data_IF_853638593176
#
_entry.id   IF_853638593176
#
_cell.length_a   1.000
_cell.length_b   1.000
_cell.length_c   1.000
_cell.angle_alpha   90.00
_cell.angle_beta   90.00
_cell.angle_gamma   90.00
#
_symmetry.space_group_name_H-M   'P 1'
#
loop_
_entity.id
_entity.type
_entity.pdbx_description
1 polymer ?
#
# COMPACT_ATOMS: atom_id res chain seq x y z
N UNK A 1 20.91 -0.99 -7.51
CA UNK A 1 20.07 -1.15 -6.57
C UNK A 1 20.74 -0.58 -5.58
N UNK A 2 20.70 0.15 -5.18
CA UNK A 2 21.01 0.96 -3.70
C UNK A 2 20.29 -0.16 -2.25
N UNK A 3 20.61 0.77 -1.15
CA UNK A 3 20.08 -0.53 -0.19
C UNK A 3 18.53 0.15 0.01
N UNK A 4 18.31 1.73 -0.27
CA UNK A 4 17.08 2.57 -0.14
C UNK A 4 16.10 1.85 -1.38
N UNK A 5 16.55 1.73 -2.15
CA UNK A 5 15.71 1.20 -3.46
C UNK A 5 15.40 -0.35 -3.07
N UNK A 6 16.03 -1.16 -2.81
CA UNK A 6 15.59 -2.33 -1.87
C UNK A 6 14.69 -2.44 -0.95
N UNK A 7 15.26 -1.40 -0.31
CA UNK A 7 14.15 -1.05 0.61
C UNK A 7 12.45 -1.13 0.14
N UNK A 8 12.90 0.21 -0.64
CA UNK A 8 11.10 0.94 -1.26
C UNK A 8 10.43 -0.34 -2.02
N UNK A 9 11.30 -1.09 -3.10
CA UNK A 9 11.21 -2.64 -3.23
C UNK A 9 10.14 -3.67 -2.96
N UNK A 10 10.98 -3.97 -1.30
CA UNK A 10 10.23 -4.82 -0.28
C UNK A 10 8.84 -3.98 0.08
N UNK A 11 8.64 -2.91 0.07
CA UNK A 11 8.07 -2.24 1.23
C UNK A 11 6.76 -2.40 0.23
N UNK A 12 6.97 -1.81 -1.31
CA UNK A 12 5.96 -2.24 -2.51
C UNK A 12 5.03 -3.69 -2.38
N UNK A 13 5.90 -4.66 -2.22
CA UNK A 13 5.91 -5.83 -2.29
C UNK A 13 4.79 -6.30 -1.43
N UNK A 14 5.68 -5.79 -0.10
CA UNK A 14 4.91 -5.97 1.27
C UNK A 14 3.43 -5.19 1.64
N UNK A 15 3.37 -4.28 0.65
CA UNK A 15 2.34 -2.78 1.26
C UNK A 15 1.14 -4.47 -0.02
N UNK A 16 1.37 -4.36 -1.51
CA UNK A 16 0.34 -5.28 -2.16
C UNK A 16 -0.17 -6.11 -1.38
N UNK A 17 0.86 -6.84 -0.89
CA UNK A 17 0.11 -8.41 -0.12
C UNK A 17 -1.10 -7.70 1.46
N UNK A 18 -0.46 -6.58 2.04
CA UNK A 18 -1.60 -5.75 2.98
C UNK A 18 -3.16 -5.14 2.67
N UNK A 19 -2.59 -4.85 1.26
CA UNK A 19 -3.72 -4.05 0.21
C UNK A 19 -3.87 -4.83 -1.37
N UNK A 20 -4.84 -5.90 -1.38
CA UNK A 20 -4.70 -6.92 -2.90
C UNK A 20 -5.54 -5.56 -3.97
N UNK A 21 -6.13 -4.81 -3.48
CA UNK A 21 -6.96 -3.84 -4.37
C UNK A 21 -5.97 -2.59 -4.51
N UNK A 22 -4.97 -2.56 -4.53
CA UNK A 22 -3.82 -1.71 -4.62
C UNK A 22 -2.77 -2.45 -5.63
N UNK A 23 -2.92 -3.44 -5.14
CA UNK A 23 -2.16 -4.21 -5.99
C UNK A 23 -2.36 -4.58 -7.68
N UNK A 24 -3.76 -4.82 -7.50
CA UNK A 24 -4.71 -4.58 -8.80
C UNK A 24 -4.62 -3.42 -9.72
N UNK A 25 -4.56 -1.89 -8.67
CA UNK A 25 -4.40 -0.75 -9.51
C UNK A 25 -3.33 -0.72 -10.00
N UNK A 26 -2.32 -0.69 -9.09
CA UNK A 26 -1.04 -0.74 -10.21
C UNK A 26 -0.28 -1.90 -11.05
N UNK A 27 -1.44 -2.55 -11.26
CA UNK A 27 -0.74 -4.24 -12.04
C UNK A 27 -0.02 -4.95 -11.65
N UNK A 28 0.00 -5.47 -10.44
CA UNK A 28 0.63 -6.60 -9.92
C UNK A 28 0.25 -7.30 -9.84
N UNK A 29 0.66 -8.71 -10.66
CA UNK A 29 -0.63 -9.84 -10.74
C UNK A 29 -0.42 -10.89 -9.71
N UNK A 30 -1.42 -11.79 -9.10
CA UNK A 30 -1.30 -12.32 -7.88
C UNK A 30 -2.31 -12.24 -7.05
N UNK A 31 -3.42 -11.05 -7.01
CA UNK A 31 -4.16 -10.73 -6.33
C UNK A 31 -5.61 -10.14 -6.13
N UNK A 32 -6.08 -10.09 -7.72
CA UNK A 32 -7.42 -9.84 -8.27
C UNK A 32 -8.19 -10.41 -7.47
N UNK A 33 -8.10 -11.71 -6.83
CA UNK A 33 -8.80 -12.54 -6.00
C UNK A 33 -9.05 -12.44 -4.62
N UNK A 34 -8.31 -11.06 -4.35
CA UNK A 34 -8.27 -11.29 -2.63
C UNK A 34 -8.73 -9.56 -2.44
N UNK A 35 -8.57 -9.43 -1.25
CA UNK A 35 -9.21 -8.00 -0.78
C UNK A 35 -8.53 -7.82 0.58
N UNK A 36 -8.40 -6.38 0.69
CA UNK A 36 -7.56 -6.08 2.11
C UNK A 36 -8.66 -6.24 3.44
N UNK A 37 -8.00 -6.99 4.33
CA UNK A 37 -8.78 -7.19 5.76
C UNK A 37 -8.88 -5.48 6.08
N UNK A 38 -10.07 -5.00 6.24
CA UNK A 38 -10.60 -3.78 6.84
C UNK A 38 -10.98 -3.80 8.13
N UNK A 39 -10.98 -4.99 8.59
CA UNK A 39 -11.26 -4.79 10.33
C UNK A 39 -10.10 -4.22 11.13
N UNK A 40 -9.95 -3.51 12.26
CA UNK A 40 -9.11 -3.37 13.50
C UNK A 40 -7.77 -4.08 13.30
N UNK A 41 -8.08 -5.71 13.07
CA UNK A 41 -7.00 -5.91 12.65
C UNK A 41 -5.99 -5.74 11.75
N UNK A 42 -6.81 -5.91 10.61
CA UNK A 42 -5.75 -5.32 9.10
C UNK A 42 -5.75 -4.01 9.33
N UNK A 43 -6.02 -3.48 9.72
CA UNK A 43 -5.95 -1.66 10.10
C UNK A 43 -4.56 -2.25 11.06
N UNK A 44 -4.13 -2.45 12.06
CA UNK A 44 -3.51 -2.48 13.09
C UNK A 44 -1.80 -2.95 12.05
N UNK A 45 -2.19 -4.29 11.37
CA UNK A 45 -1.05 -4.78 10.50
C UNK A 45 -0.21 -4.00 9.34
N UNK A 46 -1.22 -3.20 9.27
CA UNK A 46 -1.29 -1.94 7.56
C UNK A 46 -0.36 -0.85 8.50
N UNK A 47 -0.90 -0.55 9.64
CA UNK A 47 0.36 0.58 10.46
C UNK A 47 1.26 0.04 10.73
N UNK A 48 1.43 -1.01 11.73
CA UNK A 48 2.78 -1.68 11.97
C UNK A 48 4.07 -1.70 10.37
N UNK A 49 2.90 -2.33 9.36
CA UNK A 49 4.20 -2.37 8.02
C UNK A 49 4.41 -0.65 8.07
N UNK A 50 4.24 0.00 8.10
CA UNK A 50 4.39 1.18 7.96
C UNK A 50 5.55 1.78 9.10
N UNK A 51 4.97 1.57 10.59
CA UNK A 51 6.16 1.77 11.45
C UNK A 51 7.45 1.72 11.27
N UNK A 52 7.16 0.22 11.10
CA UNK A 52 9.10 -0.67 10.56
C UNK A 52 9.15 0.08 9.17
N UNK A 53 8.60 0.30 8.22
CA UNK A 53 9.25 0.91 7.13
C UNK A 53 9.99 1.81 7.21
N UNK A 54 8.55 2.86 8.22
CA UNK A 54 9.62 4.03 8.19
C UNK A 54 10.95 4.02 9.78
N UNK A 55 10.88 3.55 10.04
CA UNK A 55 12.23 3.08 10.92
C UNK A 55 13.53 2.60 10.29
N UNK A 56 13.15 1.82 9.29
CA UNK A 56 14.30 1.21 8.70
C UNK A 56 14.51 1.96 7.04
N UNK A 57 13.81 3.11 6.70
CA UNK A 57 13.82 4.20 5.81
C UNK A 57 14.91 5.64 6.11
N UNK A 58 14.36 5.24 7.75
CA UNK A 58 15.37 6.70 8.73
C UNK A 58 17.03 6.10 8.78
N UNK A 59 17.11 5.04 9.17
CA UNK A 59 18.31 4.48 9.12
C UNK A 59 18.84 4.22 8.10
N UNK A 60 18.51 4.11 6.90
CA UNK A 60 19.39 3.47 5.11
C UNK A 60 20.04 4.96 5.21
N UNK A 61 21.46 4.66 4.83
CA UNK A 61 22.01 5.50 4.18
C UNK A 61 21.52 5.91 2.52
N UNK A 62 21.30 7.63 2.30
CA UNK A 62 21.58 8.05 1.00
C UNK A 62 22.58 8.30 0.44
N UNK A 63 23.01 7.24 -0.54
CA UNK A 63 24.26 7.68 -1.54
C UNK A 63 24.31 8.90 -2.06
N UNK A 64 23.44 9.73 -2.55
CA UNK A 64 23.73 11.16 -3.23
C UNK A 64 21.88 11.87 -2.82
N UNK A 65 22.43 13.10 -3.56
CA UNK A 65 20.49 14.15 -3.26
C UNK A 65 19.87 13.70 -3.52
N UNK A 66 19.84 12.67 -4.71
CA UNK A 66 18.36 12.09 -5.35
C UNK A 66 17.76 11.11 -4.45
N UNK A 67 18.72 10.34 -3.70
CA UNK A 67 18.41 9.68 -2.61
C UNK A 67 18.08 10.22 -1.19
N UNK A 68 18.32 11.16 -1.01
CA UNK A 68 17.79 12.09 0.28
C UNK A 68 17.02 12.72 -0.18
N UNK A 69 16.31 12.66 -1.03
CA UNK A 69 15.38 13.78 -1.63
C UNK A 69 14.07 12.39 -1.61
N UNK A 70 14.30 10.92 -2.52
CA UNK A 70 13.87 10.01 -2.07
C UNK A 70 13.33 9.74 -0.76
N UNK A 71 14.42 9.36 -0.13
CA UNK A 71 14.58 8.79 1.37
C UNK A 71 13.46 10.04 1.95
N UNK A 72 13.49 11.30 2.09
CA UNK A 72 12.27 12.39 2.57
C UNK A 72 11.36 12.44 1.95
N UNK A 73 10.23 11.95 0.67
CA UNK A 73 9.36 11.22 0.52
C UNK A 73 8.94 10.44 0.98
N UNK A 74 9.66 9.08 0.45
CA UNK A 74 9.27 7.80 1.41
C UNK A 74 8.84 8.21 3.01
N UNK A 75 9.34 8.45 3.52
CA UNK A 75 9.39 9.53 5.03
C UNK A 75 8.13 10.05 5.04
N UNK A 76 7.70 11.10 4.75
CA UNK A 76 6.71 11.79 4.75
C UNK A 76 5.56 11.20 4.25
N UNK A 77 5.27 10.23 3.09
CA UNK A 77 4.19 9.66 2.66
C UNK A 77 3.64 8.35 3.51
N UNK A 78 4.73 7.95 3.69
CA UNK A 78 4.09 6.56 5.08
C UNK A 78 4.11 7.27 6.54
N UNK A 79 4.67 8.27 6.81
CA UNK A 79 4.14 9.12 8.27
C UNK A 79 2.69 9.41 8.02
N UNK A 80 2.29 10.51 6.84
CA UNK A 80 0.97 10.87 6.96
C UNK A 80 0.10 9.64 6.71
N UNK A 81 0.21 8.98 6.33
CA UNK A 81 -0.38 7.11 5.93
C UNK A 81 -0.32 7.20 7.56
N UNK A 82 0.35 6.63 8.17
CA UNK A 82 0.35 5.95 9.58
C UNK A 82 -0.28 6.71 10.88
N UNK A 83 -0.18 8.54 10.22
CA UNK A 83 -0.91 9.07 11.38
C UNK A 83 -2.30 9.18 11.41
N UNK A 84 -2.97 9.10 10.07
CA UNK A 84 -4.18 8.46 9.60
C UNK A 84 -4.65 7.46 10.10
N UNK A 85 -3.97 6.16 10.60
CA UNK A 85 -4.38 4.86 11.09
C UNK A 85 -4.58 5.01 12.38
N UNK A 86 -3.16 5.66 12.94
CA UNK A 86 -3.38 5.88 14.57
C UNK A 86 -4.14 7.29 15.07
N UNK A 87 -4.72 8.33 13.96
CA UNK A 87 -6.28 8.72 14.41
C UNK A 87 -7.49 7.76 14.93
N UNK A 88 -7.82 6.99 14.49
CA UNK A 88 -8.29 6.30 14.33
C UNK A 88 -9.38 6.18 13.53
N UNK A 89 -9.50 7.64 12.88
CA UNK A 89 -10.53 7.83 11.75
C UNK A 89 -10.54 7.22 10.43
N UNK A 90 -9.14 6.60 9.85
CA UNK A 90 -9.48 5.06 9.04
C UNK A 90 -10.47 4.17 9.06
N UNK A 91 -10.70 4.20 10.26
CA UNK A 91 -11.86 3.02 10.56
C UNK A 91 -13.86 3.38 10.49
N UNK A 92 -13.23 4.68 10.26
CA UNK A 92 -14.80 5.77 9.76
C UNK A 92 -14.48 5.94 8.70
N UNK A 93 -13.79 5.67 7.65
CA UNK A 93 -13.41 5.73 6.58
C UNK A 93 -14.87 5.39 5.50
N UNK A 94 -15.73 6.84 5.72
CA UNK A 94 -16.76 6.08 4.87
C UNK A 94 -17.29 7.91 4.11
N UNK A 95 -17.43 7.68 3.08
CA UNK A 95 -17.47 9.17 2.01
C UNK A 95 -18.47 9.04 0.94
N UNK A 96 -18.73 9.99 -0.03
CA UNK A 96 -19.51 10.15 -1.30
C UNK A 96 -18.90 9.48 -2.41
N UNK A 97 -17.51 9.35 -2.30
CA UNK A 97 -16.59 9.56 -3.48
C UNK A 97 -15.69 8.48 -3.07
N UNK A 98 -14.92 8.28 -2.25
CA UNK A 98 -13.44 7.61 -2.31
C UNK A 98 -13.81 7.44 -0.33
N UNK A 99 -13.72 5.93 -0.25
CA UNK A 99 -13.79 5.09 1.02
C UNK A 99 -13.99 3.87 0.11
N UNK A 100 -13.49 2.55 1.07
CA UNK A 100 -13.24 1.12 0.40
C UNK A 100 -14.40 0.77 0.02
N UNK A 101 -16.24 0.80 0.39
CA UNK A 101 -17.12 0.72 -1.29
C UNK A 101 -16.76 1.05 -2.08
N UNK A 102 -16.50 2.33 -2.40
CA UNK A 102 -16.38 2.66 -3.61
C UNK A 102 -15.42 1.85 -4.50
N UNK A 103 -13.86 1.88 -3.32
CA UNK A 103 -12.63 1.24 -3.75
C UNK A 103 -13.41 -0.92 -4.49
N UNK A 104 -13.94 -1.24 -3.39
CA UNK A 104 -14.03 -2.73 -4.14
C UNK A 104 -14.50 -2.63 -5.11
N UNK A 105 -15.93 -1.89 -5.82
CA UNK A 105 -16.51 -1.56 -7.01
C UNK A 105 -15.65 -1.37 -8.19
N UNK A 106 -14.65 -0.35 -7.94
CA UNK A 106 -13.84 0.26 -9.18
C UNK A 106 -12.98 -0.99 -8.99
N UNK A 107 -12.34 -2.22 -8.26
CA UNK A 107 -11.22 -2.55 -8.98
C UNK A 107 -11.55 -3.57 -9.74
N UNK A 108 -12.84 -3.98 -9.78
CA UNK A 108 -13.08 -4.87 -11.13
C UNK A 108 -13.29 -4.10 -12.62
N UNK A 109 -13.29 -2.23 -12.60
CA UNK A 109 -13.21 -1.84 -13.56
C UNK A 109 -11.27 -2.11 -14.45
N UNK A 110 -10.61 -2.82 -13.20
CA UNK A 110 -8.91 -2.82 -13.46
C UNK A 110 -8.95 -4.31 -13.81
N UNK A 111 -9.37 -5.03 -13.31
CA UNK A 111 -9.58 -6.06 -13.41
C UNK A 111 -8.90 -6.80 -15.47
N UNK A 112 -8.11 -7.56 -15.25
CA UNK A 112 -8.46 -8.30 -17.00
C UNK A 112 -9.45 -8.87 -16.92
N UNK A 113 -9.58 -8.76 -18.47
CA UNK A 113 -11.05 -9.60 -18.65
C UNK A 113 -10.75 -10.47 -20.45
N UNK A 114 -9.39 -10.41 -20.53
CA UNK A 114 -9.26 -11.13 -22.15
C UNK A 114 -9.06 -13.01 -22.51
N UNK A 115 -9.47 -13.12 -20.86
CA UNK A 115 -9.05 -14.93 -20.71
C UNK A 115 -10.43 -15.40 -20.16
N UNK A 116 -10.27 -16.85 -20.36
CA UNK A 116 -11.59 -17.53 -18.74
C UNK A 116 -10.80 -17.44 -17.81
N UNK A 117 -9.26 -17.34 -17.66
CA UNK A 117 -8.56 -17.47 -16.40
C UNK A 117 -9.13 -16.19 -16.28
N UNK A 118 -8.96 -14.61 -16.55
CA UNK A 118 -9.45 -13.79 -15.93
C UNK A 118 -10.65 -13.12 -15.64
N UNK A 119 -11.49 -14.20 -15.79
CA UNK A 119 -13.07 -14.40 -15.68
C UNK A 119 -13.08 -15.14 -14.45
N UNK A 120 -12.20 -15.67 -14.28
CA UNK A 120 -12.21 -17.18 -12.82
C UNK A 120 -11.64 -16.49 -11.84
N UNK A 121 -10.55 -15.46 -11.67
CA UNK A 121 -10.45 -14.36 -10.57
C UNK A 121 -10.85 -13.32 -10.73
#
# INVERSE_FOLDING_TARGET
>A
MTPLEQLADRFVDSYAAIDPTIATYLGVPGYDDAWPDLSPAGLAARADLLRRTVADVRDCPAADHREEVARAAMVERLESELARLDSGWAAADLNSTESPLQAFRQTFDFMPVDTEADWAT
#
